data_IF_980993999789
#
_entry.id   IF_980993999789
#
_cell.length_a   1.000
_cell.length_b   1.000
_cell.length_c   1.000
_cell.angle_alpha   90.00
_cell.angle_beta   90.00
_cell.angle_gamma   90.00
#
_symmetry.space_group_name_H-M   'P 1'
#
loop_
_entity.id
_entity.type
_entity.pdbx_description
1 polymer ?
#
# COMPACT_ATOMS: atom_id res chain seq x y z
N UNK A 1 -28.24 7.30 6.17
CA UNK A 1 -27.20 6.50 5.71
C UNK A 1 -26.38 7.23 4.68
N UNK A 2 -25.22 7.18 5.08
CA UNK A 2 -24.30 7.94 4.53
C UNK A 2 -23.58 7.12 2.97
N UNK A 3 -23.97 7.41 2.31
CA UNK A 3 -23.62 6.20 1.39
C UNK A 3 -21.77 6.60 0.82
N UNK A 4 -20.83 6.04 1.65
CA UNK A 4 -19.47 5.80 1.70
C UNK A 4 -19.02 5.86 -0.07
N UNK A 5 -18.36 6.85 -0.57
CA UNK A 5 -17.54 6.69 -1.64
C UNK A 5 -16.52 5.04 -1.72
N UNK A 6 -16.70 4.26 -2.53
CA UNK A 6 -15.99 3.34 -3.21
C UNK A 6 -15.27 3.54 -4.27
N UNK A 7 -13.77 3.15 -3.90
CA UNK A 7 -12.80 3.40 -4.92
C UNK A 7 -12.14 2.11 -5.21
N UNK A 8 -11.87 1.96 -6.34
CA UNK A 8 -11.30 0.59 -6.71
C UNK A 8 -10.26 0.89 -7.89
N UNK A 9 -9.03 0.85 -7.29
CA UNK A 9 -7.72 1.42 -7.98
C UNK A 9 -6.60 -0.43 -8.45
N UNK A 10 -6.93 -0.46 -9.95
CA UNK A 10 -5.28 -1.16 -10.15
C UNK A 10 -4.45 -0.96 -11.62
N UNK A 11 -3.30 -0.96 -10.98
CA UNK A 11 -1.88 -0.76 -12.11
C UNK A 11 -2.16 0.76 -12.59
N UNK A 12 -2.34 1.53 -11.47
CA UNK A 12 -2.20 3.00 -11.69
C UNK A 12 -0.97 3.35 -10.87
N UNK A 13 -0.64 4.62 -11.17
CA UNK A 13 0.41 5.52 -11.19
C UNK A 13 -0.19 7.02 -10.63
N UNK A 14 -0.13 7.34 -9.63
CA UNK A 14 -0.02 8.81 -8.56
C UNK A 14 1.32 9.41 -8.77
N UNK A 15 1.43 10.08 -9.51
CA UNK A 15 2.74 11.22 -9.45
C UNK A 15 2.84 12.54 -9.68
N UNK A 16 3.39 13.25 -9.25
CA UNK A 16 3.80 14.95 -10.01
C UNK A 16 2.84 15.76 -9.27
N UNK A 17 2.14 15.22 -8.14
CA UNK A 17 1.09 15.54 -7.53
C UNK A 17 1.89 16.91 -6.25
N UNK A 18 1.66 17.72 -6.15
CA UNK A 18 2.01 18.71 -4.89
C UNK A 18 1.61 19.30 -4.05
N UNK A 19 1.32 19.27 -2.71
CA UNK A 19 0.55 20.09 -2.24
C UNK A 19 1.24 20.83 -0.96
N UNK A 20 0.98 22.25 -0.92
CA UNK A 20 1.45 23.66 0.08
C UNK A 20 1.23 23.62 1.62
N UNK A 21 0.14 22.40 1.46
CA UNK A 21 -0.67 22.20 3.61
C UNK A 21 -1.09 21.27 3.64
N UNK A 22 -0.74 20.81 4.84
CA UNK A 22 -1.49 19.54 5.63
C UNK A 22 -2.13 18.90 4.88
N UNK A 23 -1.64 17.18 4.93
CA UNK A 23 -2.83 15.77 4.65
C UNK A 23 -2.14 15.75 3.13
N UNK A 24 -2.37 14.02 2.78
CA UNK A 24 -2.34 13.79 1.27
C UNK A 24 -2.06 14.29 0.38
N UNK A 25 -0.14 13.79 -0.11
CA UNK A 25 0.02 14.47 -1.29
C UNK A 25 -0.28 14.13 -2.48
N UNK A 26 -0.42 12.50 -2.37
CA UNK A 26 -0.95 11.52 -3.34
C UNK A 26 -2.34 11.37 -3.73
N UNK A 27 -3.08 10.87 -2.64
CA UNK A 27 -4.43 10.72 -2.55
C UNK A 27 -4.68 10.90 -1.02
N UNK A 28 -5.72 11.27 -0.66
CA UNK A 28 -6.81 12.08 0.60
C UNK A 28 -8.15 11.65 0.63
N UNK A 29 -8.72 10.37 2.07
CA UNK A 29 -9.35 10.51 1.82
C UNK A 29 -10.22 10.94 3.18
N UNK A 30 -11.34 11.68 2.79
CA UNK A 30 -12.00 12.07 4.92
C UNK A 30 -12.50 10.68 5.52
N UNK A 31 -13.16 10.20 4.24
CA UNK A 31 -13.93 8.81 4.72
C UNK A 31 -14.23 7.84 3.27
N UNK A 32 -14.94 6.68 3.76
CA UNK A 32 -15.19 5.68 2.51
C UNK A 32 -13.84 4.87 2.45
N UNK A 33 -13.79 3.74 1.31
CA UNK A 33 -12.99 2.61 1.23
C UNK A 33 -12.13 2.85 -0.16
N UNK A 34 -10.82 2.25 0.08
CA UNK A 34 -10.38 2.70 -1.45
C UNK A 34 -9.54 0.63 -1.24
N UNK A 35 -9.61 0.28 -2.31
CA UNK A 35 -9.29 -1.13 -2.44
C UNK A 35 -8.22 -0.71 -3.54
N UNK A 36 -6.91 -1.09 -3.37
CA UNK A 36 -5.65 -0.98 -4.03
C UNK A 36 -5.07 -2.53 -4.43
N UNK A 37 -4.30 -2.07 -5.77
CA UNK A 37 -3.64 -3.34 -6.35
C UNK A 37 -2.72 -3.19 -7.41
N UNK A 38 -1.62 -3.76 -7.13
CA UNK A 38 -0.62 -3.44 -7.90
C UNK A 38 -0.56 -1.62 -8.69
N UNK A 39 -0.33 -0.83 -7.57
CA UNK A 39 -0.32 0.63 -7.67
C UNK A 39 1.28 1.25 -7.39
N UNK A 40 1.24 2.14 -7.80
CA UNK A 40 2.81 3.15 -7.48
C UNK A 40 2.16 4.56 -6.95
N UNK A 41 2.44 5.20 -6.23
CA UNK A 41 2.44 6.77 -5.43
C UNK A 41 3.42 6.92 -4.92
N UNK A 42 3.93 7.78 -5.81
CA UNK A 42 5.70 8.13 -5.77
C UNK A 42 5.83 9.74 -6.42
N UNK A 43 6.92 10.39 -6.15
CA UNK A 43 7.15 11.84 -6.62
C UNK A 43 5.94 12.93 -6.63
N UNK A 44 4.96 12.68 -5.25
CA UNK A 44 4.90 13.61 -4.70
C UNK A 44 4.93 14.42 -3.67
N UNK A 45 5.85 15.99 -3.60
CA UNK A 45 6.48 16.21 -3.04
C UNK A 45 5.59 17.52 -2.25
N UNK A 46 5.70 17.61 -0.92
CA UNK A 46 4.83 18.43 0.15
C UNK A 46 4.60 18.28 1.70
N UNK A 47 4.23 18.79 2.10
CA UNK A 47 3.62 18.53 3.19
C UNK A 47 2.38 17.27 3.65
N UNK A 48 3.11 16.21 4.20
CA UNK A 48 1.98 14.89 4.50
C UNK A 48 2.79 13.52 3.72
N UNK A 49 1.82 12.44 4.00
CA UNK A 49 1.87 11.65 3.65
C UNK A 49 1.44 11.61 2.22
N UNK A 50 2.18 10.41 1.29
CA UNK A 50 1.74 10.24 0.01
C UNK A 50 0.41 9.62 0.00
N UNK A 51 -0.19 8.91 0.95
CA UNK A 51 -1.48 8.53 0.91
C UNK A 51 -2.12 8.72 2.57
N UNK A 52 -3.13 9.14 2.63
CA UNK A 52 -3.85 10.13 4.03
C UNK A 52 -4.83 9.55 4.10
N UNK A 53 -5.65 8.69 4.92
CA UNK A 53 -7.03 9.35 4.93
C UNK A 53 -7.74 8.58 6.78
N UNK A 54 -9.15 9.39 6.42
CA UNK A 54 -9.57 8.70 7.87
C UNK A 54 -10.62 7.42 7.29
N UNK A 55 -10.75 6.79 6.04
CA UNK A 55 -11.42 5.70 5.32
C UNK A 55 -10.65 4.40 5.99
N UNK A 56 -11.17 3.33 5.38
CA UNK A 56 -10.70 1.85 5.36
C UNK A 56 -10.12 1.71 3.89
N UNK A 57 -9.08 0.97 4.06
CA UNK A 57 -7.85 0.88 2.99
C UNK A 57 -7.90 -1.15 2.83
N UNK A 58 -7.78 -1.27 1.51
CA UNK A 58 -6.96 -3.00 1.32
C UNK A 58 -6.03 -2.32 0.33
N UNK A 59 -5.43 -2.79 0.74
CA UNK A 59 -3.33 -2.63 0.18
C UNK A 59 -2.78 -3.56 -0.37
N UNK A 60 -2.98 -4.12 -1.87
CA UNK A 60 -2.05 -5.14 -1.66
C UNK A 60 -1.20 -4.74 -3.14
N UNK A 61 0.18 -5.77 -2.82
CA UNK A 61 0.88 -5.70 -3.73
C UNK A 61 1.21 -4.07 -4.51
N UNK A 62 0.95 -3.21 -3.79
CA UNK A 62 1.60 -1.48 -4.18
C UNK A 62 2.47 -1.15 -3.53
N UNK A 63 2.94 -0.15 -4.26
CA UNK A 63 4.30 0.80 -3.90
C UNK A 63 3.99 2.03 -3.14
N UNK A 64 3.88 2.65 -2.29
CA UNK A 64 3.66 3.99 -1.68
C UNK A 64 5.65 4.65 -1.15
N UNK A 65 5.56 6.05 -2.07
CA UNK A 65 6.84 6.72 -1.06
C UNK A 65 6.73 7.65 -0.77
N UNK A 66 6.76 8.41 0.08
CA UNK A 66 6.36 9.41 0.73
C UNK A 66 7.65 10.57 0.72
N UNK A 67 7.11 11.82 0.20
CA UNK A 67 8.20 12.62 0.00
C UNK A 67 8.07 14.18 0.80
N UNK A 68 7.68 13.75 2.32
CA UNK A 68 7.51 14.80 2.90
C UNK A 68 8.30 15.74 2.98
N UNK A 69 8.11 17.12 2.97
CA UNK A 69 9.12 17.61 3.14
C UNK A 69 9.51 18.13 4.44
N UNK A 70 8.26 18.18 5.33
CA UNK A 70 9.04 18.60 6.90
C UNK A 70 8.87 17.17 7.79
N UNK A 71 9.35 16.29 7.33
CA UNK A 71 9.71 14.65 7.74
C UNK A 71 9.05 14.12 8.90
N UNK A 72 7.70 14.49 8.59
CA UNK A 72 6.74 14.14 9.67
C UNK A 72 5.97 13.05 9.71
N UNK A 73 5.76 12.96 7.93
CA UNK A 73 5.21 12.14 7.48
C UNK A 73 5.40 11.32 6.63
N UNK A 74 5.13 9.75 6.39
CA UNK A 74 6.02 8.94 4.93
C UNK A 74 5.07 8.42 4.37
N UNK A 75 5.35 7.45 4.08
CA UNK A 75 4.41 7.03 2.99
C UNK A 75 2.66 6.89 2.83
N UNK A 76 2.15 6.47 4.37
CA UNK A 76 1.08 6.27 4.50
C UNK A 76 0.62 6.65 5.92
N UNK A 77 -0.46 7.43 6.14
CA UNK A 77 -1.16 8.20 7.26
C UNK A 77 -2.70 7.42 7.43
N UNK A 78 -2.76 6.32 8.03
CA UNK A 78 -4.31 6.22 8.64
C UNK A 78 -4.78 6.96 9.97
N UNK A 79 -5.70 7.93 9.78
CA UNK A 79 -6.54 8.53 10.74
C UNK A 79 -7.58 8.29 11.02
N UNK A 80 -8.01 8.22 12.18
CA UNK A 80 -9.00 8.03 12.35
C UNK A 80 -10.51 8.31 11.61
N UNK A 81 -11.02 7.02 11.59
CA UNK A 81 -12.47 6.93 11.08
C UNK A 81 -13.10 5.96 12.36
N UNK A 82 -14.25 6.15 12.47
CA UNK A 82 -15.18 5.56 13.23
C UNK A 82 -15.15 4.30 12.55
N UNK A 83 -14.74 3.79 11.22
CA UNK A 83 -15.20 3.05 10.64
C UNK A 83 -14.11 1.93 10.03
N UNK A 84 -12.78 2.00 10.80
CA UNK A 84 -11.45 2.02 9.41
C UNK A 84 -11.42 0.47 10.12
N UNK A 85 -11.12 -0.78 8.99
CA UNK A 85 -10.57 -1.32 9.02
C UNK A 85 -9.79 -1.42 7.65
N UNK A 86 -8.15 -1.11 8.19
CA UNK A 86 -7.22 -1.17 7.26
C UNK A 86 -6.25 -2.32 7.34
N UNK A 87 -6.11 -3.08 5.71
CA UNK A 87 -5.82 -4.03 5.50
C UNK A 87 -4.82 -4.27 4.77
N UNK A 88 -3.22 -4.50 4.73
CA UNK A 88 -2.43 -4.80 3.57
C UNK A 88 -1.76 -5.70 3.80
N UNK A 89 -1.25 -6.09 2.24
CA UNK A 89 -0.46 -7.17 1.93
C UNK A 89 0.76 -7.02 0.75
N UNK A 90 1.86 -7.39 1.14
CA UNK A 90 2.46 -7.15 0.01
C UNK A 90 2.94 -6.03 -0.64
N UNK A 91 3.20 -5.15 0.32
CA UNK A 91 3.55 -3.85 -0.22
C UNK A 91 4.86 -3.30 -0.17
N UNK A 92 5.33 -2.32 -0.78
CA UNK A 92 6.36 -1.62 -0.37
C UNK A 92 5.90 -0.51 0.18
N UNK A 93 6.39 -0.13 1.50
CA UNK A 93 5.96 1.20 2.06
C UNK A 93 7.39 2.06 2.56
N UNK A 94 7.41 3.00 1.85
CA UNK A 94 8.76 3.93 1.56
C UNK A 94 8.56 5.28 2.50
N UNK A 95 9.32 5.83 3.68
CA UNK A 95 9.86 7.12 3.53
C UNK A 95 11.32 7.81 2.81
N UNK A 96 11.45 8.38 1.88
CA UNK A 96 12.55 8.55 0.81
C UNK A 96 13.08 9.73 2.35
N UNK A 97 12.67 10.35 3.51
CA UNK A 97 12.94 10.74 4.07
C UNK A 97 13.68 10.04 5.57
N UNK A 98 14.59 9.91 5.86
CA UNK A 98 15.26 8.70 6.71
C UNK A 98 14.65 8.85 8.31
N UNK A 99 13.70 9.93 8.72
CA UNK A 99 13.47 10.23 10.01
C UNK A 99 11.55 10.23 10.18
N UNK A 100 11.36 10.31 9.01
CA UNK A 100 10.08 9.80 9.23
C UNK A 100 9.18 8.41 8.79
N UNK A 101 8.16 7.93 9.63
CA UNK A 101 7.92 6.37 9.65
C UNK A 101 6.85 6.24 8.35
N UNK A 102 7.33 5.08 7.41
CA UNK A 102 6.70 4.65 6.29
C UNK A 102 5.19 4.94 6.31
N UNK A 103 5.05 4.07 7.98
CA UNK A 103 3.66 3.90 7.94
C UNK A 103 2.78 4.59 9.45
N UNK A 104 1.90 5.64 9.50
CA UNK A 104 1.58 6.03 10.93
C UNK A 104 -0.07 5.47 11.23
N UNK A 105 -0.21 5.21 12.20
CA UNK A 105 -1.63 4.85 12.68
C UNK A 105 -2.12 6.28 13.85
N UNK A 106 -2.70 6.85 13.36
CA UNK A 106 -3.70 8.06 14.39
C UNK A 106 -4.61 7.60 14.86
N UNK A 107 -5.02 7.42 16.63
CA UNK A 107 -5.90 7.44 17.04
C UNK A 107 -6.76 6.11 17.28
N UNK A 108 -7.30 6.14 18.79
CA UNK A 108 -7.71 5.39 19.52
C UNK A 108 -8.39 4.25 19.41
N UNK A 109 -8.76 4.20 18.29
CA UNK A 109 -9.61 3.32 17.58
C UNK A 109 -9.25 2.36 16.43
N UNK A 110 -8.19 2.47 15.91
CA UNK A 110 -8.20 1.76 14.71
C UNK A 110 -7.52 0.30 15.21
N UNK A 111 -8.13 -0.05 13.79
CA UNK A 111 -7.32 -1.39 13.24
C UNK A 111 -6.83 -1.47 12.32
N UNK A 112 -5.52 -1.57 12.04
CA UNK A 112 -4.57 -1.72 11.03
C UNK A 112 -4.14 -3.16 11.30
N UNK A 113 -4.31 -4.49 9.97
CA UNK A 113 -3.45 -5.07 10.48
C UNK A 113 -3.07 -5.50 8.80
N UNK A 114 -1.73 -5.45 9.19
CA UNK A 114 -1.02 -6.47 8.39
C UNK A 114 -1.52 -8.15 8.06
N UNK A 115 -1.77 -8.41 7.19
CA UNK A 115 -1.49 -9.78 6.26
C UNK A 115 -0.34 -10.29 6.31
N UNK A 116 0.49 -9.59 6.49
CA UNK A 116 2.13 -10.42 5.79
C UNK A 116 2.65 -9.90 4.44
N UNK A 117 4.01 -10.37 4.26
CA UNK A 117 4.78 -9.90 2.98
C UNK A 117 4.77 -8.46 2.58
N UNK A 118 4.88 -7.23 3.86
CA UNK A 118 5.15 -6.18 3.57
C UNK A 118 6.69 -5.73 3.70
N UNK A 119 6.88 -4.73 3.38
CA UNK A 119 8.41 -4.12 3.71
C UNK A 119 7.89 -2.85 4.31
N UNK A 120 8.40 -2.29 5.48
CA UNK A 120 8.10 -0.44 5.91
C UNK A 120 9.49 -0.31 5.94
N UNK A 121 9.84 0.64 5.68
CA UNK A 121 11.35 1.67 6.37
C UNK A 121 11.16 1.82 7.52
N UNK A 122 10.07 2.26 8.26
CA UNK A 122 9.75 2.52 9.62
C UNK A 122 8.33 2.52 10.06
N UNK A 123 8.24 1.81 11.11
CA UNK A 123 6.46 1.72 11.87
C UNK A 123 6.46 2.56 12.75
N UNK A 124 5.24 2.96 13.36
CA UNK A 124 4.98 3.56 14.36
C UNK A 124 3.37 3.54 14.65
N UNK A 125 3.11 2.54 15.85
CA UNK A 125 1.94 2.27 16.50
C UNK A 125 1.54 1.29 15.97
N UNK A 126 1.87 0.32 15.62
CA UNK A 126 1.34 -1.00 14.32
C UNK A 126 2.19 -2.57 14.97
N UNK A 127 1.19 -3.14 14.67
CA UNK A 127 1.88 -4.54 15.09
C UNK A 127 1.77 -5.00 13.35
N UNK A 128 3.53 -5.68 13.20
CA UNK A 128 3.63 -6.59 12.17
C UNK A 128 3.21 -7.97 11.94
N UNK A 129 2.58 -8.07 10.81
CA UNK A 129 2.20 -9.45 10.26
C UNK A 129 3.53 -10.40 9.85
N UNK A 130 3.04 -11.28 9.57
CA UNK A 130 3.66 -12.52 9.33
C UNK A 130 4.77 -12.36 8.03
N UNK A 131 6.10 -12.66 8.46
CA UNK A 131 6.78 -12.22 6.94
C UNK A 131 7.09 -10.60 6.56
N UNK A 132 6.35 -9.49 7.75
CA UNK A 132 6.71 -8.26 7.23
C UNK A 132 8.06 -7.60 8.01
N UNK A 133 8.78 -7.22 6.76
CA UNK A 133 10.19 -6.49 7.11
C UNK A 133 9.78 -4.94 7.48
N UNK A 134 10.67 -4.84 8.89
CA UNK A 134 11.26 -3.19 9.20
C UNK A 134 12.59 -3.33 8.64
N UNK A 135 12.87 -2.29 7.58
CA UNK A 135 14.04 -1.91 7.12
C UNK A 135 14.28 -1.03 7.30
N UNK A 136 15.45 -0.17 8.50
CA UNK A 136 15.74 0.94 9.00
C UNK A 136 16.69 1.78 8.02
N UNK A 137 17.03 1.52 7.03
CA UNK A 137 18.13 1.71 5.79
C UNK A 137 17.25 2.45 4.92
N UNK A 138 17.63 3.39 3.83
CA UNK A 138 16.89 3.66 2.87
C UNK A 138 16.83 3.02 1.65
N UNK A 139 15.71 2.28 1.48
CA UNK A 139 15.38 1.33 0.28
C UNK A 139 15.86 2.31 -1.12
N UNK A 140 16.58 2.03 -1.47
CA UNK A 140 17.28 2.52 -2.99
C UNK A 140 16.15 2.54 -3.82
N UNK A 141 15.99 3.22 -4.52
CA UNK A 141 14.86 2.84 -5.82
C UNK A 141 14.61 4.23 -6.56
N UNK A 142 13.88 3.88 -8.03
CA UNK A 142 13.70 5.11 -8.81
C UNK A 142 12.41 4.73 -9.49
N UNK A 143 11.37 5.96 -10.09
CA UNK A 143 10.80 5.62 -10.63
C UNK A 143 11.45 5.77 -12.41
N UNK A 144 10.82 4.34 -13.04
CA UNK A 144 11.67 4.07 -14.20
C UNK A 144 10.14 4.92 -15.24
N UNK A 145 10.59 5.08 -16.79
CA UNK A 145 9.84 4.92 -17.74
C UNK A 145 8.69 4.43 -18.07
N UNK A 146 8.83 3.33 -17.51
CA UNK A 146 7.60 2.64 -17.47
C UNK A 146 6.85 2.78 -16.61
N UNK A 147 6.83 3.80 -15.84
CA UNK A 147 5.94 4.14 -15.08
C UNK A 147 5.90 3.50 -13.08
N UNK A 148 6.88 2.70 -13.06
CA UNK A 148 7.10 1.89 -11.91
C UNK A 148 8.27 2.44 -10.78
N UNK A 149 8.10 2.32 -9.79
CA UNK A 149 8.89 2.00 -8.85
C UNK A 149 9.71 0.85 -8.85
N UNK A 150 10.58 0.80 -8.96
CA UNK A 150 12.04 0.33 -9.03
C UNK A 150 13.21 0.09 -8.14
N UNK A 151 12.92 -0.78 -6.86
CA UNK A 151 14.12 -0.92 -6.01
C UNK A 151 14.81 -1.83 -6.08
N UNK A 152 16.20 -2.15 -5.32
CA UNK A 152 17.25 -2.50 -5.52
C UNK A 152 16.97 -4.38 -4.77
N UNK A 153 16.80 -4.89 -6.10
CA UNK A 153 16.85 -6.52 -5.68
C UNK A 153 17.54 -7.23 -4.78
N UNK A 154 19.09 -6.94 -4.55
CA UNK A 154 19.68 -7.05 -3.74
C UNK A 154 19.40 -7.14 -2.17
N UNK A 155 18.13 -5.93 -1.44
CA UNK A 155 17.60 -5.88 -0.78
C UNK A 155 16.50 -6.81 -0.25
N UNK A 156 16.16 -7.74 -1.36
CA UNK A 156 15.08 -8.80 -1.37
C UNK A 156 15.28 -9.64 0.01
N UNK A 157 16.60 -10.16 -0.78
CA UNK A 157 17.14 -11.28 -0.41
C UNK A 157 17.81 -11.20 1.24
N UNK A 158 17.46 -9.50 1.74
CA UNK A 158 18.26 -9.75 3.07
C UNK A 158 16.40 -9.21 3.55
N UNK A 159 15.50 -8.87 3.06
CA UNK A 159 14.21 -8.71 3.93
C UNK A 159 12.89 -9.53 3.85
N UNK A 160 13.05 -10.73 4.00
CA UNK A 160 11.86 -12.02 4.21
C UNK A 160 11.58 -12.56 3.19
N UNK A 161 10.52 -13.23 3.41
CA UNK A 161 9.57 -14.09 2.42
C UNK A 161 8.51 -13.53 1.07
N UNK A 162 8.72 -14.48 0.42
CA UNK A 162 8.00 -13.30 -0.93
C UNK A 162 5.99 -14.37 -0.63
N UNK A 163 5.19 -13.42 -1.06
CA UNK A 163 3.91 -14.06 -0.96
C UNK A 163 3.57 -14.99 -2.22
N UNK A 164 2.48 -15.52 -1.86
CA UNK A 164 1.90 -16.50 -3.03
C UNK A 164 1.13 -15.51 -3.38
N UNK A 165 0.39 -15.34 -5.03
CA UNK A 165 -0.66 -14.85 -5.60
C UNK A 165 -2.09 -15.51 -4.32
N UNK A 166 -2.16 -16.62 -4.07
CA UNK A 166 -3.30 -17.22 -3.53
C UNK A 166 -3.27 -16.52 -2.06
N UNK A 167 -2.29 -16.39 -1.60
CA UNK A 167 -2.21 -15.12 0.15
C UNK A 167 -2.76 -13.90 -0.06
N UNK A 168 -2.42 -13.32 -1.41
CA UNK A 168 -2.84 -11.78 -1.62
C UNK A 168 -4.12 -11.83 -1.80
N UNK A 169 -4.86 -13.22 -2.38
CA UNK A 169 -6.29 -13.11 -3.16
C UNK A 169 -6.85 -13.24 -1.99
N UNK A 170 -6.50 -14.25 -1.14
CA UNK A 170 -7.15 -14.61 0.71
C UNK A 170 -7.05 -13.66 1.48
N UNK A 171 -6.42 -12.67 1.44
CA UNK A 171 -5.78 -11.28 2.25
C UNK A 171 -7.39 -10.35 1.34
N UNK A 172 -7.15 -10.07 -0.04
CA UNK A 172 -7.72 -9.06 -0.14
C UNK A 172 -9.20 -9.12 0.52
N UNK A 173 -9.92 -11.11 -0.10
CA UNK A 173 -11.04 -11.18 0.01
C UNK A 173 -11.81 -11.12 1.55
N UNK A 174 -10.51 -11.28 2.56
CA UNK A 174 -11.00 -11.19 4.23
C UNK A 174 -11.46 -9.55 4.32
N UNK A 175 -11.44 -8.75 3.66
CA UNK A 175 -11.68 -7.07 3.68
C UNK A 175 -13.18 -6.78 3.33
N UNK A 176 -13.44 -6.71 4.99
CA UNK A 176 -14.93 -6.44 4.99
C UNK A 176 -15.37 -5.66 5.77
N UNK A 177 -14.95 -4.26 5.74
CA UNK A 177 -15.17 -3.28 6.88
C UNK A 177 -16.67 -3.22 6.88
N UNK A 178 -17.00 -2.58 8.26
CA UNK A 178 -18.27 -2.63 8.80
C UNK A 178 -19.26 -1.40 8.27
N UNK A 179 -18.60 -0.54 7.86
CA UNK A 179 -19.48 0.80 7.29
C UNK A 179 -19.60 0.53 5.52
N UNK A 180 -18.85 -0.73 5.12
CA UNK A 180 -19.32 -0.12 4.05
C UNK A 180 -20.32 -0.77 3.10
N UNK A 181 -21.20 -0.12 2.14
CA UNK A 181 -22.19 -0.12 1.71
C UNK A 181 -22.18 -1.38 0.82
N UNK A 182 -20.90 -1.91 0.52
CA UNK A 182 -21.04 -3.06 0.26
C UNK A 182 -20.59 -4.50 0.76
N UNK A 183 -21.54 -4.76 0.97
CA UNK A 183 -21.35 -6.66 1.83
C UNK A 183 -19.93 -7.51 0.95
N UNK A 184 -19.17 -7.47 1.46
CA UNK A 184 -17.86 -8.79 1.23
C UNK A 184 -16.94 -7.89 0.25
N UNK A 185 -17.05 -6.79 0.81
CA UNK A 185 -15.93 -5.62 0.10
C UNK A 185 -14.61 -5.89 -0.72
N UNK A 186 -14.36 -6.58 0.23
CA UNK A 186 -12.87 -7.41 -1.02
C UNK A 186 -13.28 -8.64 -1.93
N UNK A 187 -14.65 -9.33 -1.43
CA UNK A 187 -14.57 -10.13 -2.33
C UNK A 187 -15.24 -9.14 -3.75
N UNK A 188 -16.03 -8.69 -3.76
CA UNK A 188 -16.60 -7.29 -4.53
C UNK A 188 -15.31 -7.08 -5.61
N UNK A 189 -14.05 -6.59 -4.77
CA UNK A 189 -12.94 -5.98 -5.41
C UNK A 189 -12.24 -7.05 -6.35
N UNK A 190 -12.46 -8.28 -5.58
CA UNK A 190 -11.34 -9.55 -6.56
C UNK A 190 -12.20 -9.99 -7.94
N UNK A 191 -13.52 -9.85 -7.43
CA UNK A 191 -14.54 -10.47 -8.48
C UNK A 191 -14.50 -9.27 -9.65
N UNK A 192 -14.40 -7.58 -9.56
CA UNK A 192 -14.49 -6.87 -10.72
C UNK A 192 -13.06 -6.75 -11.34
N UNK A 193 -12.10 -7.27 -10.54
CA UNK A 193 -10.63 -7.30 -11.35
C UNK A 193 -10.43 -8.61 -11.76
N UNK A 194 -11.29 -9.90 -11.20
CA UNK A 194 -10.42 -10.76 -12.09
C UNK A 194 -9.17 -11.13 -10.80
N UNK A 195 -9.23 -12.71 -10.70
CA UNK A 195 -8.28 -13.29 -9.60
C UNK A 195 -6.78 -13.26 -10.41
N UNK A 196 -6.96 -13.71 -12.02
CA UNK A 196 -5.47 -13.43 -12.74
C UNK A 196 -4.47 -11.72 -12.54
N UNK A 197 -5.60 -10.92 -12.33
CA UNK A 197 -4.66 -9.42 -11.90
C UNK A 197 -3.83 -9.20 -10.87
N UNK A 198 -4.12 -9.82 -9.99
CA UNK A 198 -3.43 -10.25 -8.61
C UNK A 198 -2.00 -11.14 -8.97
N UNK A 199 -2.24 -11.79 -10.12
CA UNK A 199 -0.76 -12.62 -10.61
C UNK A 199 -0.06 -11.43 -11.49
N UNK A 200 -0.41 -10.28 -11.57
CA UNK A 200 0.29 -9.42 -12.42
C UNK A 200 1.36 -8.06 -11.70
N UNK A 201 2.26 -7.18 -12.31
CA UNK A 201 2.97 -6.71 -11.95
C UNK A 201 2.15 -5.14 -12.39
N UNK A 202 2.39 -3.90 -12.25
CA UNK A 202 1.62 -2.98 -12.69
C UNK A 202 1.84 -2.92 -13.67
N UNK A 203 2.67 -3.10 -14.29
CA UNK A 203 3.21 -3.23 -16.00
C UNK A 203 1.97 -4.47 -16.40
N UNK A 204 1.70 -4.77 -16.17
CA UNK A 204 0.62 -6.29 -16.56
C UNK A 204 1.79 -7.68 -17.08
N UNK A 205 2.90 -7.39 -16.34
CA UNK A 205 4.20 -8.57 -16.60
C UNK A 205 3.72 -9.39 -15.21
N UNK A 206 3.78 -10.90 -15.71
CA UNK A 206 3.22 -11.84 -14.73
C UNK A 206 4.26 -12.15 -13.92
N UNK A 207 3.73 -12.11 -12.59
CA UNK A 207 4.42 -12.56 -11.49
C UNK A 207 4.53 -14.03 -11.69
N UNK A 208 5.89 -15.09 -10.34
CA UNK A 208 5.70 -15.83 -10.04
C UNK A 208 5.10 -16.69 -8.46
N UNK A 209 3.51 -16.63 -9.43
CA UNK A 209 2.61 -17.04 -8.65
C UNK A 209 3.03 -17.42 -6.86
N UNK A 210 4.23 -17.88 -6.71
CA UNK A 210 4.80 -18.97 -5.25
C UNK A 210 5.86 -17.88 -4.58
N UNK A 211 6.74 -16.92 -5.69
CA UNK A 211 7.44 -16.13 -5.05
C UNK A 211 7.36 -14.47 -5.61
N UNK A 212 5.65 -13.91 -5.23
CA UNK A 212 5.75 -12.53 -5.69
C UNK A 212 6.79 -11.71 -5.02
N UNK A 213 7.52 -11.00 -5.06
CA UNK A 213 8.09 -9.50 -4.77
C UNK A 213 7.55 -8.41 -3.79
N UNK A 214 6.99 -7.93 -3.29
CA UNK A 214 6.54 -7.37 -2.69
C UNK A 214 6.80 -5.77 -3.64
N UNK A 215 5.78 -4.96 -3.24
CA UNK A 215 5.09 -3.84 -4.19
C UNK A 215 4.84 -4.18 -5.39
N UNK A 216 4.35 -3.13 -5.98
CA UNK A 216 3.89 -2.87 -7.56
C UNK A 216 4.99 -3.42 -8.57
N UNK A 217 6.00 -3.51 -8.24
CA UNK A 217 6.69 -3.80 -9.65
C UNK A 217 7.54 -5.63 -8.78
N UNK A 218 7.59 -5.73 -9.78
CA UNK A 218 8.47 -7.43 -10.07
C UNK A 218 9.62 -7.96 -10.74
N UNK A 219 10.59 -8.45 -10.13
CA UNK A 219 11.57 -8.02 -10.91
C UNK A 219 11.90 -9.80 -11.14
N UNK A 220 11.24 -10.36 -10.10
CA UNK A 220 11.49 -12.08 -10.49
C UNK A 220 11.02 -12.43 -11.09
N UNK A 221 12.10 -12.99 -12.49
CA UNK A 221 11.52 -13.70 -13.34
C UNK A 221 10.75 -14.70 -13.23
N UNK A 222 9.80 -15.11 -13.99
CA UNK A 222 8.90 -16.38 -13.91
C UNK A 222 10.17 -17.36 -14.76
N UNK A 223 10.53 -17.73 -13.87
CA UNK A 223 11.73 -18.91 -14.86
C UNK A 223 10.94 -20.37 -14.31
#
# INVERSE_FOLDING_TARGET
NSNKAVVFMNNCLITGNSVRELFGVGIQISSGHICMNSTTIVGNPGKGAALNGGGSFMLANSTIVGHDIDQEYGAFRCETSIDGDTKFINNLLISENSTAPSFILNGANKEAYSMGYNLYQRVNNFTMGVSDTAYPTLVNGNLTEEGVYKWNIDQIGQVGGYATKQAVINAVKSFNPAASPMVNLGEVFVEWMGEDAFGLDQRGVTRNPNKMQMGAYDAVLSN
#
